data_IF_851002149009
#
_entry.id   IF_851002149009
#
_cell.length_a   1.000
_cell.length_b   1.000
_cell.length_c   1.000
_cell.angle_alpha   90.00
_cell.angle_beta   90.00
_cell.angle_gamma   90.00
#
_symmetry.space_group_name_H-M   'P 1'
#
loop_
_entity.id
_entity.type
_entity.pdbx_description
1 polymer ?
#
# COMPACT_ATOMS: atom_id res chain seq x y z
N UNK A 1 26.94 16.17 -6.98
CA UNK A 1 26.40 16.76 -8.00
C UNK A 1 24.73 16.50 -7.45
N UNK A 2 24.06 17.87 -6.90
CA UNK A 2 22.93 17.83 -6.18
C UNK A 2 21.69 18.31 -7.61
N UNK A 3 20.93 17.48 -8.21
CA UNK A 3 20.09 17.98 -8.69
C UNK A 3 19.20 18.36 -8.23
N UNK A 4 18.95 19.90 -7.66
CA UNK A 4 18.03 20.57 -7.27
C UNK A 4 16.75 20.27 -8.85
N UNK A 5 16.55 19.83 -9.01
CA UNK A 5 15.44 19.64 -10.54
C UNK A 5 13.90 19.34 -9.55
N UNK A 6 12.84 20.35 -9.39
CA UNK A 6 11.89 20.02 -9.10
C UNK A 6 11.12 18.88 -9.30
N UNK A 7 10.97 17.65 -8.23
CA UNK A 7 10.58 16.65 -9.19
C UNK A 7 9.17 16.93 -8.82
N UNK A 8 8.53 16.90 -10.02
CA UNK A 8 7.04 16.80 -9.88
C UNK A 8 6.37 15.59 -9.70
N UNK A 9 6.47 14.95 -8.81
CA UNK A 9 5.85 13.42 -7.82
C UNK A 9 4.14 13.71 -8.15
N UNK A 10 4.03 12.09 -8.42
CA UNK A 10 2.38 12.16 -8.28
C UNK A 10 2.07 12.09 -6.85
N UNK A 11 0.31 12.59 -6.49
CA UNK A 11 0.19 13.30 -5.53
C UNK A 11 0.06 11.65 -4.89
N UNK A 12 -0.45 10.52 -5.63
CA UNK A 12 -0.36 9.25 -4.98
C UNK A 12 0.28 7.95 -6.08
N UNK A 13 0.64 7.18 -5.45
CA UNK A 13 1.06 5.80 -6.18
C UNK A 13 0.43 4.56 -5.70
N UNK A 14 -0.31 3.77 -6.38
CA UNK A 14 -1.11 2.82 -6.49
C UNK A 14 -0.05 1.23 -6.67
N UNK A 15 -0.09 0.29 -5.99
CA UNK A 15 0.88 -1.15 -6.21
C UNK A 15 -0.31 -1.97 -5.43
N UNK A 16 -0.86 -2.63 -6.83
CA UNK A 16 -1.51 -3.50 -6.78
C UNK A 16 -0.93 -4.84 -6.57
N UNK A 17 -1.58 -6.14 -5.81
CA UNK A 17 -0.83 -7.10 -5.55
C UNK A 17 0.77 -7.35 -5.40
N UNK A 18 1.32 -6.34 -4.61
CA UNK A 18 2.88 -6.36 -4.85
C UNK A 18 3.62 -7.87 -4.83
N UNK A 19 2.70 -8.78 -3.76
CA UNK A 19 3.25 -10.13 -3.44
C UNK A 19 3.03 -11.07 -4.56
N UNK A 20 2.16 -11.02 -5.86
CA UNK A 20 1.72 -11.70 -6.53
C UNK A 20 2.89 -12.02 -7.99
N UNK A 21 4.22 -11.05 -7.69
CA UNK A 21 4.87 -11.21 -8.97
C UNK A 21 6.29 -11.43 -8.28
N UNK A 22 6.34 -12.14 -7.71
CA UNK A 22 7.57 -13.30 -6.94
C UNK A 22 7.88 -12.75 -5.84
N UNK A 23 7.58 -12.03 -5.16
CA UNK A 23 8.05 -11.49 -3.89
C UNK A 23 7.77 -12.50 -2.73
N UNK A 24 9.27 -12.74 -2.59
CA UNK A 24 9.26 -13.80 -1.08
C UNK A 24 8.68 -12.85 0.29
N UNK A 25 8.33 -13.70 1.08
CA UNK A 25 7.55 -12.80 2.44
C UNK A 25 8.21 -11.96 2.99
N UNK A 26 9.81 -11.77 3.16
CA UNK A 26 10.71 -11.17 3.57
C UNK A 26 10.46 -9.55 2.60
N UNK A 27 10.61 -9.39 1.76
CA UNK A 27 10.62 -8.86 0.61
C UNK A 27 9.63 -8.32 0.98
N UNK A 28 8.15 -8.55 0.66
CA UNK A 28 7.11 -7.89 1.00
C UNK A 28 7.16 -7.29 2.44
N UNK A 29 7.55 -7.99 3.04
CA UNK A 29 7.18 -7.14 4.50
C UNK A 29 8.52 -6.20 4.42
N UNK A 30 9.63 -6.17 3.76
CA UNK A 30 10.33 -5.32 4.04
C UNK A 30 10.29 -3.42 2.94
N UNK A 31 9.16 -3.94 1.80
CA UNK A 31 8.50 -3.15 0.90
C UNK A 31 7.63 -1.67 1.99
N UNK A 32 6.79 -2.92 3.25
CA UNK A 32 6.19 -1.97 3.96
C UNK A 32 6.72 -0.82 5.14
N UNK A 33 7.88 -1.90 5.58
CA UNK A 33 8.97 -0.76 6.81
C UNK A 33 9.58 0.10 6.04
N UNK A 34 10.24 -0.19 4.70
CA UNK A 34 10.60 0.97 4.28
C UNK A 34 9.34 2.25 4.21
N UNK A 35 8.45 2.03 3.54
CA UNK A 35 7.41 3.28 3.65
C UNK A 35 7.13 3.35 4.77
N UNK A 36 7.01 2.94 6.04
CA UNK A 36 6.59 3.59 7.00
C UNK A 36 7.95 4.41 7.58
N UNK A 37 8.85 3.50 7.83
CA UNK A 37 10.07 4.53 8.08
C UNK A 37 10.10 5.85 7.42
N UNK A 38 10.14 6.15 6.18
CA UNK A 38 9.39 6.85 5.45
C UNK A 38 8.66 8.21 6.06
N UNK A 39 7.50 7.71 5.77
CA UNK A 39 6.49 8.23 6.69
C UNK A 39 6.89 8.93 8.19
N UNK A 40 7.58 8.10 9.15
CA UNK A 40 7.95 8.33 10.69
C UNK A 40 8.92 9.55 10.45
N UNK A 41 9.65 9.29 9.19
CA UNK A 41 11.03 10.83 9.13
C UNK A 41 10.38 12.37 8.66
N UNK A 42 9.30 12.18 7.93
CA UNK A 42 8.43 13.47 7.73
C UNK A 42 7.39 13.16 7.18
N UNK A 43 6.62 14.60 6.40
CA UNK A 43 5.49 14.45 5.62
C UNK A 43 5.98 13.69 4.21
N UNK A 44 5.35 12.41 3.97
CA UNK A 44 5.14 12.08 2.76
C UNK A 44 5.15 13.30 1.31
N UNK A 45 6.03 12.70 0.48
CA UNK A 45 5.32 13.95 -0.68
C UNK A 45 4.76 13.39 -1.82
N UNK A 46 4.38 12.36 -1.07
CA UNK A 46 2.64 11.27 -2.24
C UNK A 46 2.15 10.38 -1.18
N UNK A 47 0.76 9.94 -1.46
CA UNK A 47 -0.31 8.89 -0.85
C UNK A 47 0.35 7.79 -1.73
N UNK A 48 0.89 6.64 -1.08
CA UNK A 48 1.27 5.19 -1.37
C UNK A 48 -0.10 4.32 -0.65
N UNK A 49 -0.77 4.00 -1.86
CA UNK A 49 -1.90 3.07 -1.62
C UNK A 49 -1.59 1.14 -2.18
N UNK A 50 -1.74 0.56 -1.50
CA UNK A 50 -1.41 -0.78 -1.84
C UNK A 50 -2.98 -1.88 -1.54
N UNK A 51 -2.81 -2.47 -2.98
CA UNK A 51 -4.27 -3.47 -2.74
C UNK A 51 -3.51 -4.84 -2.45
N UNK A 52 -3.77 -5.70 -1.57
CA UNK A 52 -3.16 -7.15 -1.70
C UNK A 52 -4.39 -7.86 -1.27
N UNK A 53 -3.95 -9.10 -1.08
CA UNK A 53 -4.83 -10.68 -0.63
C UNK A 53 -4.00 -10.54 0.55
N UNK A 54 -2.44 -10.47 0.52
CA UNK A 54 -1.81 -10.88 1.69
C UNK A 54 -1.53 -9.85 2.70
N UNK A 55 -2.07 -10.34 3.93
CA UNK A 55 -2.22 -8.50 5.44
C UNK A 55 -0.44 -8.54 5.12
N UNK A 56 -0.46 -6.91 5.09
CA UNK A 56 0.66 -6.09 5.41
C UNK A 56 1.24 -6.59 7.00
N UNK A 57 2.80 -6.32 7.31
CA UNK A 57 3.10 -6.41 8.67
C UNK A 57 1.71 -5.87 10.10
N UNK A 58 1.90 -6.92 11.40
CA UNK A 58 0.91 -6.84 12.17
C UNK A 58 0.97 -5.38 12.27
N UNK A 59 2.27 -4.33 12.66
CA UNK A 59 2.14 -3.23 13.59
C UNK A 59 1.35 -2.07 12.12
N UNK A 60 1.10 -2.35 11.03
CA UNK A 60 0.38 -1.77 10.26
C UNK A 60 -0.96 -1.92 9.71
N UNK A 61 -1.49 -3.35 10.73
CA UNK A 61 -2.87 -3.97 10.40
C UNK A 61 -3.72 -3.11 11.37
N UNK A 62 -3.86 -2.06 11.83
CA UNK A 62 -4.97 -0.82 12.28
C UNK A 62 -5.40 -0.09 11.34
N UNK A 63 -6.65 0.47 11.72
CA UNK A 63 -7.16 1.73 11.47
C UNK A 63 -6.57 3.24 10.59
N UNK A 64 -5.61 2.97 11.09
CA UNK A 64 -4.58 4.18 10.32
C UNK A 64 -3.92 3.89 9.30
N UNK A 65 -3.80 2.55 9.03
CA UNK A 65 -3.06 1.89 7.82
C UNK A 65 -3.79 1.35 6.77
N UNK A 66 -4.99 0.49 7.28
CA UNK A 66 -6.05 -0.89 6.70
C UNK A 66 -7.05 0.66 6.53
N UNK A 67 -7.93 0.68 4.91
CA UNK A 67 -8.84 1.69 4.89
C UNK A 67 -9.70 1.14 4.32
N UNK A 68 -9.42 -0.06 3.84
CA UNK A 68 -10.57 -0.77 3.17
C UNK A 68 -10.18 -2.18 3.08
N UNK A 69 -10.88 -3.39 4.10
CA UNK A 69 -11.11 -4.60 3.98
C UNK A 69 -12.45 -4.93 2.66
N UNK A 70 -11.75 -5.55 1.92
CA UNK A 70 -13.01 -6.55 1.12
C UNK A 70 -13.01 -7.79 1.13
N UNK A 71 -13.93 -9.01 0.52
CA UNK A 71 -14.25 -9.86 0.12
C UNK A 71 -15.04 -10.12 -1.03
N UNK A 72 -14.99 -11.15 -1.36
CA UNK A 72 -15.33 -11.53 -2.78
C UNK A 72 -16.83 -12.18 -2.82
N UNK A 73 -16.69 -12.81 -1.17
CA UNK A 73 -18.14 -13.20 -1.01
C UNK A 73 -18.47 -12.74 1.00
N UNK A 74 -19.45 -12.08 1.09
CA UNK A 74 -20.95 -12.01 0.77
C UNK A 74 -21.00 -10.48 -0.34
N UNK A 75 -21.76 -10.23 -1.08
CA UNK A 75 -21.59 -10.06 -2.32
C UNK A 75 -21.46 -7.94 -1.89
N UNK A 76 -22.11 -7.45 -0.66
CA UNK A 76 -21.39 -6.71 -0.17
C UNK A 76 -20.53 -6.21 0.51
N UNK A 77 -19.54 -7.13 0.58
CA UNK A 77 -18.15 -6.88 0.78
C UNK A 77 -17.43 -6.70 -0.52
N UNK A 78 -17.69 -6.71 -1.77
CA UNK A 78 -16.99 -6.73 -2.60
C UNK A 78 -16.69 -5.15 -2.99
N UNK A 79 -16.15 -4.82 -3.61
CA UNK A 79 -15.40 -3.48 -4.34
C UNK A 79 -16.59 -2.23 -4.48
N UNK A 80 -17.66 -2.81 -5.49
CA UNK A 80 -18.60 -2.61 -6.02
C UNK A 80 -20.08 -3.01 -5.62
N UNK A 81 -20.01 -4.03 -4.73
CA UNK A 81 -21.39 -4.76 -3.99
C UNK A 81 -22.34 -4.89 -5.09
N UNK A 82 -21.54 -5.94 -6.34
CA UNK A 82 -22.53 -6.29 -7.19
C UNK A 82 -21.27 -7.05 -8.14
N UNK A 83 -21.95 -8.45 -8.73
CA UNK A 83 -21.15 -9.58 -9.97
C UNK A 83 -21.00 -8.37 -11.18
N UNK A 84 -19.94 -8.42 -11.44
CA UNK A 84 -19.25 -7.81 -12.65
C UNK A 84 -19.07 -8.93 -13.73
#
# INVERSE_FOLDING_TARGET
MAIEEKADLPAFLIHDSPREADLDGQLYAGLFKLVHQWEEAGTPCFQYIVTTTTAPPPELQDERYVRLQMSSTPADMRLFAMDI
#
